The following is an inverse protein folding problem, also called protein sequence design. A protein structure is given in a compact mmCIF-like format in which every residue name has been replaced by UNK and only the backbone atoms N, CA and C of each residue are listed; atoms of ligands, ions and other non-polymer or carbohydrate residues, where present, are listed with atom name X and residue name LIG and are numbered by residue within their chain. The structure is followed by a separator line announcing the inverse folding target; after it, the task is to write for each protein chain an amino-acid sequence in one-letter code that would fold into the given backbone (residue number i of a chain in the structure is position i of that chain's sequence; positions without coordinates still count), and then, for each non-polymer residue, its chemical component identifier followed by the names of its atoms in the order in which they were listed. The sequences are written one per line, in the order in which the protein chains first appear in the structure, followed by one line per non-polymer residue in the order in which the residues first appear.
data_IF_513378457516
#
_entry.id   IF_513378457516
#
_cell.length_a   1.000
_cell.length_b   1.000
_cell.length_c   1.000
_cell.angle_alpha   90.00
_cell.angle_beta   90.00
_cell.angle_gamma   90.00
#
_symmetry.space_group_name_H-M   'P 1'
#
loop_
_entity.id
_entity.type
_entity.pdbx_description
1 polymer ?
#
# COMPACT_ATOMS: atom_id res chain seq x y z
N UNK A 1 0.03 16.93 8.10
CA UNK A 1 -0.64 15.36 7.74
C UNK A 1 -0.25 15.75 5.90
N UNK A 2 0.58 15.28 5.91
CA UNK A 2 0.86 14.65 4.22
C UNK A 2 0.01 13.79 3.74
N UNK A 3 -0.64 14.07 2.67
CA UNK A 3 -1.54 13.67 1.63
C UNK A 3 -0.22 11.97 0.78
N UNK A 4 -1.37 10.90 0.97
CA UNK A 4 -0.70 10.04 1.09
C UNK A 4 -0.55 9.94 -0.86
N UNK A 5 0.67 9.52 -1.69
CA UNK A 5 0.96 9.32 -2.92
C UNK A 5 0.22 8.76 -3.78
N UNK A 6 -0.37 7.94 -3.40
CA UNK A 6 -2.07 7.91 -4.06
C UNK A 6 -3.33 7.57 -3.17
N UNK A 7 -4.40 7.83 -3.83
CA UNK A 7 -5.65 6.93 -3.12
C UNK A 7 -5.54 5.95 -3.11
N UNK A 8 -5.73 5.22 -2.37
CA UNK A 8 -5.70 3.83 -2.37
C UNK A 8 -6.28 3.21 -1.10
N UNK A 9 -7.42 1.91 -1.56
CA UNK A 9 -8.43 1.39 -1.00
C UNK A 9 -7.28 1.34 0.28
N UNK A 10 -8.26 0.32 1.58
CA UNK A 10 -7.42 0.24 2.80
C UNK A 10 -6.22 0.95 2.91
N UNK A 11 -5.87 2.39 2.46
CA UNK A 11 -4.81 3.16 3.08
C UNK A 11 -4.66 3.48 4.55
N UNK A 12 -4.03 2.78 5.41
CA UNK A 12 -3.98 3.25 6.49
C UNK A 12 -3.15 4.24 7.53
N UNK A 13 -3.49 5.26 7.34
CA UNK A 13 -2.53 6.77 7.46
C UNK A 13 -3.18 7.21 8.79
N UNK A 14 -4.42 7.41 8.46
CA UNK A 14 -4.76 7.65 9.87
C UNK A 14 -5.15 6.37 11.00
N UNK A 15 -5.29 5.39 10.76
CA UNK A 15 -5.37 4.09 11.63
C UNK A 15 -4.31 3.77 12.33
N UNK A 16 -2.71 4.18 11.30
CA UNK A 16 -1.78 4.48 12.06
C UNK A 16 -1.49 5.48 13.19
N UNK A 17 -1.84 6.61 12.73
CA UNK A 17 -1.85 7.99 14.01
C UNK A 17 -2.32 7.57 15.29
N UNK A 18 -3.84 7.04 14.82
CA UNK A 18 -4.25 7.31 16.32
C UNK A 18 -4.60 6.08 16.98
N UNK A 19 -4.51 5.05 16.57
CA UNK A 19 -4.39 3.57 17.09
C UNK A 19 -2.92 2.33 17.01
N UNK A 20 -2.72 2.03 15.56
CA UNK A 20 -1.49 1.03 15.60
C UNK A 20 0.00 1.39 16.23
N UNK A 21 0.14 2.70 15.98
CA UNK A 21 1.53 3.13 16.99
C UNK A 21 1.45 2.56 18.11
N UNK A 22 0.50 2.94 18.66
CA UNK A 22 0.67 2.77 20.26
C UNK A 22 0.68 0.75 20.51
N UNK A 23 0.71 0.22 19.63
CA UNK A 23 1.06 -1.73 19.47
C UNK A 23 2.38 -1.57 18.99
N UNK A 24 3.13 -0.96 18.52
CA UNK A 24 4.48 -0.45 17.93
C UNK A 24 5.82 -1.13 18.80
N UNK A 25 6.60 -1.80 18.54
CA UNK A 25 7.89 -1.92 18.92
C UNK A 25 8.19 -0.92 19.56
N UNK A 26 8.80 -0.69 21.15
CA UNK A 26 8.98 1.13 21.35
C UNK A 26 10.51 1.12 20.95
N UNK A 27 11.01 0.19 20.04
CA UNK A 27 12.70 0.56 19.55
C UNK A 27 12.45 1.13 18.11
N UNK A 28 11.37 1.01 17.58
CA UNK A 28 11.28 1.79 16.10
C UNK A 28 11.11 3.13 16.85
N UNK A 29 11.40 3.82 17.80
CA UNK A 29 10.96 5.33 18.08
C UNK A 29 12.26 5.39 19.15
N UNK A 30 13.11 4.66 19.23
CA UNK A 30 14.60 5.17 19.89
C UNK A 30 15.70 5.38 18.98
N UNK A 31 16.02 6.34 18.39
CA UNK A 31 17.17 6.51 16.96
C UNK A 31 18.48 6.00 17.49
N UNK A 32 19.25 5.59 18.66
CA UNK A 32 19.86 4.40 18.83
C UNK A 32 20.01 3.13 18.30
N UNK A 33 18.49 2.89 17.96
CA UNK A 33 18.50 1.37 16.96
C UNK A 33 18.92 1.56 16.10
N UNK A 34 19.19 0.14 15.43
CA UNK A 34 19.20 -0.08 13.97
C UNK A 34 18.63 -0.81 13.09
N UNK A 35 17.15 -0.78 12.84
CA UNK A 35 16.36 -1.74 12.62
C UNK A 35 16.25 -1.40 10.95
N UNK A 36 16.07 -2.35 10.65
CA UNK A 36 15.26 -3.02 9.32
C UNK A 36 13.42 -3.19 9.71
N UNK A 37 12.87 -2.02 8.73
CA UNK A 37 11.38 -2.69 8.77
C UNK A 37 11.33 -2.57 7.19
N UNK A 38 10.22 -3.93 7.10
CA UNK A 38 9.72 -4.55 5.79
C UNK A 38 7.91 -4.08 5.64
N UNK A 39 7.89 -3.51 4.97
CA UNK A 39 6.46 -2.97 4.22
C UNK A 39 6.31 -4.03 3.36
N UNK A 40 6.05 -5.53 3.22
CA UNK A 40 5.65 -6.68 2.50
C UNK A 40 4.19 -6.38 1.61
N UNK A 41 3.48 -5.56 1.92
CA UNK A 41 2.06 -5.21 1.20
C UNK A 41 1.91 -3.63 1.11
N UNK A 42 2.89 -2.50 0.83
CA UNK A 42 3.13 -1.59 0.89
C UNK A 42 1.73 -0.87 0.03
N UNK A 43 0.99 -1.12 -0.89
CA UNK A 43 -0.24 -0.32 -1.15
C UNK A 43 0.21 0.97 -1.79
N UNK A 44 -0.79 2.25 -1.49
CA UNK A 44 -0.75 3.62 -1.26
C UNK A 44 0.23 3.95 -0.76
N UNK A 45 1.47 3.66 0.18
CA UNK A 45 2.60 3.62 1.06
C UNK A 45 2.07 4.49 2.41
N UNK A 46 0.56 4.25 2.47
CA UNK A 46 0.67 4.78 4.06
C UNK A 46 1.49 4.28 5.17
N UNK A 47 2.02 3.13 4.99
CA UNK A 47 2.72 2.68 6.00
C UNK A 47 3.82 2.60 5.97
N UNK A 48 5.18 2.95 5.11
CA UNK A 48 6.44 2.77 5.15
C UNK A 48 6.42 4.33 5.34
N UNK A 49 5.38 5.03 4.61
CA UNK A 49 5.52 6.63 4.86
C UNK A 49 5.30 7.24 6.61
N UNK A 50 4.58 6.25 7.53
CA UNK A 50 4.46 6.30 8.72
C UNK A 50 6.35 5.69 9.15
N UNK A 51 6.78 4.78 8.92
CA UNK A 51 7.98 4.44 9.04
C UNK A 51 8.97 5.75 8.91
N UNK A 52 8.97 6.22 7.72
CA UNK A 52 9.95 7.22 6.95
C UNK A 52 9.95 8.67 8.21
N UNK A 53 8.67 8.92 8.46
CA UNK A 53 8.41 9.84 9.28
C UNK A 53 8.41 10.35 11.11
N UNK A 54 7.79 8.87 11.32
CA UNK A 54 7.96 8.33 13.08
C UNK A 54 8.82 7.45 14.03
N UNK A 55 9.16 7.06 12.67
CA UNK A 55 10.39 5.62 13.86
C UNK A 55 11.73 6.03 13.98
N UNK A 56 12.76 6.90 14.67
CA UNK A 56 13.75 7.14 14.02
C UNK A 56 14.86 5.63 13.98
N UNK A 57 14.30 4.93 14.94
CA UNK A 57 14.91 3.76 15.46
C UNK A 57 15.09 2.81 13.63
N UNK A 58 13.96 2.98 12.75
CA UNK A 58 14.64 2.46 11.64
C UNK A 58 15.36 3.22 10.45
N UNK A 59 16.71 2.39 10.44
CA UNK A 59 17.78 3.08 9.28
C UNK A 59 17.49 2.19 7.97
N UNK A 60 16.62 1.16 7.59
CA UNK A 60 16.68 0.02 6.60
C UNK A 60 14.95 0.16 6.68
N UNK A 61 14.76 0.44 5.29
CA UNK A 61 13.43 -0.20 5.14
C UNK A 61 13.38 -0.46 3.32
N UNK A 62 12.71 -1.70 3.37
CA UNK A 62 11.91 -2.71 2.53
C UNK A 62 10.62 -2.35 1.85
N UNK A 63 10.42 -2.07 1.08
CA UNK A 63 9.21 -2.24 0.10
C UNK A 63 8.86 -2.56 -0.72
N UNK A 64 7.68 -3.36 -0.34
CA UNK A 64 7.19 -4.83 -1.05
C UNK A 64 6.25 -4.10 -2.14
N UNK A 65 5.59 -4.82 -2.98
CA UNK A 65 3.84 -5.06 -3.28
C UNK A 65 4.25 -5.98 -4.71
N UNK A 66 2.91 -6.67 -4.77
CA UNK A 66 2.82 -7.53 -5.77
C UNK A 66 2.44 -6.77 -6.96
N UNK A 67 2.08 -5.60 -7.06
CA UNK A 67 2.09 -4.70 -7.91
C UNK A 67 3.10 -3.85 -8.37
N UNK A 68 3.99 -4.62 -9.46
CA UNK A 68 5.46 -4.06 -10.01
C UNK A 68 5.29 -2.51 -10.43
N UNK A 69 4.17 -1.92 -10.71
CA UNK A 69 3.77 -0.85 -11.13
C UNK A 69 3.90 0.36 -10.22
N UNK A 70 3.18 0.09 -8.95
CA UNK A 70 3.26 0.59 -7.91
C UNK A 70 4.66 0.28 -6.81
N UNK A 71 5.79 -0.37 -7.06
CA UNK A 71 6.81 0.07 -7.13
C UNK A 71 7.74 0.55 -7.96
N UNK A 72 7.70 0.31 -9.03
CA UNK A 72 8.20 1.47 -9.50
C UNK A 72 7.89 3.02 -9.90
N UNK A 73 6.75 3.13 -9.83
CA UNK A 73 6.24 4.60 -9.55
C UNK A 73 7.13 5.05 -7.53
N UNK A 74 7.12 4.23 -6.91
CA UNK A 74 8.21 5.04 -5.31
C UNK A 74 9.40 5.42 -5.85
N UNK A 75 9.77 4.26 -6.47
CA UNK A 75 11.18 4.01 -7.02
C UNK A 75 11.69 5.65 -7.61
N UNK A 76 10.71 5.53 -8.72
CA UNK A 76 11.10 7.02 -9.98
C UNK A 76 10.97 8.38 -8.98
N UNK A 77 10.13 8.59 -8.15
CA UNK A 77 9.63 9.35 -6.61
C UNK A 77 11.21 9.66 -6.34
N UNK A 78 11.71 8.53 -5.87
CA UNK A 78 12.89 8.51 -4.74
C UNK A 78 13.88 9.09 -5.53
N UNK A 79 14.17 8.53 -6.96
CA UNK A 79 15.13 8.35 -7.62
C UNK A 79 15.59 9.57 -8.70
N UNK A 80 14.20 10.02 -9.77
CA UNK A 80 14.21 10.53 -10.77
C UNK A 80 12.64 11.33 -10.19
N UNK A 81 12.37 12.53 -9.36
CA UNK A 81 11.35 13.18 -9.26
C UNK A 81 11.13 14.29 -9.87
N UNK A 82 12.39 15.05 -10.31
CA UNK A 82 12.54 15.61 -11.37
C UNK A 82 11.84 15.66 -13.04
N UNK A 83 12.38 14.32 -13.27
CA UNK A 83 11.55 13.93 -14.77
C UNK A 83 10.16 13.55 -14.57
N UNK A 84 9.67 13.22 -13.62
CA UNK A 84 9.26 12.49 -13.06
C UNK A 84 7.76 13.50 -12.76
N UNK A 85 8.28 14.85 -12.52
CA UNK A 85 7.30 16.02 -12.56
C UNK A 85 7.01 16.35 -14.07
N UNK A 86 7.98 16.18 -14.72
CA UNK A 86 8.03 16.78 -16.04
C UNK A 86 6.84 16.01 -17.09
N UNK A 87 7.01 14.59 -16.88
CA UNK A 87 6.21 14.35 -17.73
C UNK A 87 5.00 14.21 -16.85
N UNK A 88 4.34 14.46 -15.68
CA UNK A 88 3.17 14.76 -15.13
C UNK A 88 2.75 16.02 -15.10
N UNK A 89 3.34 17.33 -15.57
CA UNK A 89 3.11 18.60 -16.21
C UNK A 89 2.57 17.96 -17.55
N UNK A 90 2.92 17.21 -18.54
CA UNK A 90 2.39 17.06 -19.97
C UNK A 90 1.48 16.50 -19.77
N UNK A 91 1.23 15.46 -19.19
CA UNK A 91 0.13 14.71 -18.98
C UNK A 91 -1.00 15.87 -18.26
N UNK A 92 -1.10 16.56 -17.51
CA UNK A 92 -2.23 17.24 -16.93
C UNK A 92 -2.38 18.53 -17.63
N UNK A 93 -1.42 18.83 -18.28
CA UNK A 93 -1.68 19.83 -19.52
C UNK A 93 -2.35 19.42 -21.04
N UNK A 94 -1.99 18.57 -20.80
CA UNK A 94 -2.88 17.58 -22.34
C UNK A 94 -4.90 17.25 -21.80
N UNK A 95 -4.92 16.94 -20.38
CA UNK A 95 -5.70 16.95 -19.90
C UNK A 95 -6.47 18.03 -19.81
N UNK A 96 -6.13 18.74 -19.02
CA UNK A 96 -6.64 20.31 -18.91
C UNK A 96 -6.85 21.48 -19.86
N UNK A 97 -6.38 20.83 -20.73
CA UNK A 97 -6.56 21.86 -22.32
C UNK A 97 -7.42 21.12 -23.42
N UNK A 98 -7.91 19.81 -23.25
CA UNK A 98 -8.42 19.06 -23.90
C UNK A 98 -9.76 19.75 -24.06
N UNK A 99 -10.89 19.30 -25.16
CA UNK A 99 -11.90 19.43 -25.09
C UNK A 99 -12.67 18.48 -24.50
N UNK A 100 -12.30 16.86 -24.65
CA UNK A 100 -12.92 15.92 -24.53
C UNK A 100 -11.86 15.26 -23.26
N UNK A 101 -12.08 15.66 -21.61
CA UNK A 101 -11.60 14.94 -20.96
C UNK A 101 -11.56 13.17 -20.73
N UNK A 102 -13.44 13.17 -21.16
CA UNK A 102 -13.25 11.84 -21.33
C UNK A 102 -12.12 10.80 -22.43
N UNK A 103 -11.94 11.41 -23.49
CA UNK A 103 -11.51 10.53 -24.17
C UNK A 103 -9.72 10.79 -24.25
N UNK A 104 -9.77 11.74 -23.43
CA UNK A 104 -8.03 11.84 -22.97
C UNK A 104 -7.87 11.27 -21.29
N UNK A 105 -9.17 11.15 -20.78
CA UNK A 105 -8.76 9.98 -19.96
C UNK A 105 -8.86 8.47 -20.51
N UNK A 106 -9.91 8.31 -21.36
CA UNK A 106 -9.43 6.99 -21.90
C UNK A 106 -7.97 6.74 -22.50
N UNK A 107 -7.79 7.74 -23.10
CA UNK A 107 -6.25 7.57 -24.55
C UNK A 107 -5.24 7.32 -22.68
N UNK A 108 -5.09 8.06 -22.31
CA UNK A 108 -4.31 7.35 -20.99
C UNK A 108 -4.50 6.24 -20.39
N UNK A 109 -5.49 5.72 -20.31
CA UNK A 109 -5.42 4.53 -19.88
C UNK A 109 -5.39 3.72 -20.52
N UNK A 110 -5.68 3.62 -21.74
CA UNK A 110 -5.22 2.97 -23.07
C UNK A 110 -3.42 2.62 -23.01
N UNK A 111 -3.01 4.08 -23.36
CA UNK A 111 -1.64 4.23 -23.09
C UNK A 111 -1.15 3.06 -21.99
N UNK A 112 -1.43 3.26 -20.89
CA UNK A 112 -0.95 2.69 -19.45
C UNK A 112 -1.09 1.26 -19.71
N UNK A 113 -2.24 0.70 -20.23
CA UNK A 113 -2.29 -0.53 -20.50
C UNK A 113 -1.28 -1.55 -21.94
N UNK A 114 -0.85 -0.71 -22.71
CA UNK A 114 -0.16 -1.17 -23.81
C UNK A 114 1.11 -1.31 -23.62
N UNK A 115 1.54 -0.72 -22.16
CA UNK A 115 2.89 -0.09 -21.47
C UNK A 115 3.33 -1.95 -21.65
N UNK A 116 4.40 -2.33 -22.36
CA UNK A 116 5.38 -3.55 -21.77
C UNK A 116 5.98 -4.05 -20.81
N UNK A 117 6.60 -2.38 -20.13
CA UNK A 117 7.61 -2.14 -19.30
C UNK A 117 7.18 -1.17 -18.57
N UNK A 118 7.58 -1.36 -17.21
CA UNK A 118 7.02 -0.01 -16.49
C UNK A 118 8.11 0.81 -16.73
N UNK A 119 8.04 2.38 -17.07
CA UNK A 119 9.14 3.15 -16.69
C UNK A 119 8.53 4.63 -16.00
N UNK A 120 9.27 5.61 -16.11
CA UNK A 120 8.68 6.73 -15.80
C UNK A 120 7.47 7.19 -16.70
N UNK A 121 7.28 6.68 -17.35
CA UNK A 121 5.97 7.40 -18.04
C UNK A 121 5.01 6.18 -17.73
N UNK A 122 5.41 5.46 -17.31
CA UNK A 122 4.01 4.70 -16.75
C UNK A 122 3.67 5.24 -15.11
N UNK A 123 4.73 5.13 -14.75
CA UNK A 123 5.13 6.05 -13.23
C UNK A 123 3.69 7.50 -13.29
N UNK A 124 3.84 8.54 -14.47
CA UNK A 124 3.50 9.53 -14.53
C UNK A 124 1.94 9.19 -14.76
N UNK A 125 1.38 8.47 -16.01
CA UNK A 125 0.05 7.87 -15.68
C UNK A 125 -0.62 7.26 -14.58
N UNK A 126 -0.29 6.23 -14.19
CA UNK A 126 -0.66 5.99 -13.06
C UNK A 126 -1.52 6.81 -12.00
N UNK A 127 -0.33 8.14 -11.38
CA UNK A 127 -0.54 9.16 -11.26
C UNK A 127 -1.90 10.26 -11.59
N UNK A 128 -1.83 10.21 -12.88
CA UNK A 128 -2.95 11.01 -13.91
C UNK A 128 -3.89 10.54 -13.77
N UNK A 129 -4.19 8.85 -13.75
CA UNK A 129 -5.57 8.13 -13.98
C UNK A 129 -5.90 7.88 -12.52
N UNK A 130 -5.41 7.63 -11.50
CA UNK A 130 -5.83 7.44 -10.06
C UNK A 130 -6.29 9.08 -9.68
N UNK A 131 -6.10 9.45 -9.97
CA UNK A 131 -6.46 11.43 -9.75
C UNK A 131 -7.59 11.33 -9.81
N UNK A 132 -7.75 11.09 -12.04
CA UNK A 132 -8.85 11.15 -12.67
C UNK A 132 -9.48 10.54 -13.27
N UNK A 133 -9.98 8.98 -12.28
CA UNK A 133 -10.84 7.73 -12.19
C UNK A 133 -11.94 7.81 -10.98
N UNK A 134 -13.03 7.37 -11.23
CA UNK A 134 -13.86 7.27 -10.63
C UNK A 134 -13.81 6.59 -9.13
N UNK A 135 -13.67 7.70 -8.15
CA UNK A 135 -13.32 7.27 -6.95
C UNK A 135 -11.76 7.58 -6.17
N UNK A 136 -10.58 7.43 -7.24
CA UNK A 136 -9.40 7.37 -7.01
C UNK A 136 -9.04 5.39 -6.71
N UNK A 137 -9.99 5.05 -6.70
CA UNK A 137 -9.87 3.33 -7.10
C UNK A 137 -8.96 2.64 -7.90
N UNK A 138 -7.73 2.01 -7.43
CA UNK A 138 -7.21 1.30 -8.57
C UNK A 138 -7.67 -0.08 -8.62
N UNK A 139 -8.21 -0.50 -9.81
CA UNK A 139 -8.72 -2.13 -10.28
C UNK A 139 -8.35 -2.47 -11.35
N UNK A 140 -7.65 -3.58 -12.10
CA UNK A 140 -7.20 -4.29 -12.54
C UNK A 140 -8.47 -5.31 -13.04
N UNK A 141 -9.00 -5.69 -14.63
CA UNK A 141 -9.41 -6.59 -15.04
C UNK A 141 -8.81 -7.97 -14.82
N UNK A 142 -9.80 -9.12 -15.06
CA UNK A 142 -8.41 -10.74 -15.12
C UNK A 142 -7.37 -10.91 -16.11
N UNK A 143 -7.36 -9.80 -17.31
CA UNK A 143 -5.93 -9.24 -18.00
C UNK A 143 -5.20 -8.56 -17.54
N UNK A 144 -4.91 -8.00 -15.97
CA UNK A 144 -4.32 -7.55 -15.49
C UNK A 144 -4.35 -5.74 -16.11
N UNK A 145 -5.16 -5.28 -16.94
CA UNK A 145 -5.96 -4.29 -17.44
C UNK A 145 -6.14 -3.10 -16.56
N UNK A 146 -5.62 -2.12 -16.31
CA UNK A 146 -6.45 -1.29 -15.53
C UNK A 146 -8.10 -0.33 -15.77
N UNK A 147 -9.16 -0.81 -15.68
CA UNK A 147 -9.98 -1.00 -15.77
C UNK A 147 -10.91 0.09 -15.32
N UNK A 148 -10.95 0.89 -14.33
CA UNK A 148 -11.99 1.88 -13.70
C UNK A 148 -11.97 3.15 -14.63
N UNK A 149 -13.22 3.39 -14.71
CA UNK A 149 -14.40 4.42 -15.36
C UNK A 149 -13.32 5.91 -15.05
N UNK A 150 -14.31 7.12 -16.08
CA UNK A 150 -13.60 8.25 -15.67
C UNK A 150 -14.25 8.76 -14.46
N UNK A 151 -13.55 9.48 -13.50
CA UNK A 151 -14.16 10.27 -12.34
C UNK A 151 -14.98 11.74 -12.93
N UNK A 152 -15.41 11.61 -13.73
CA UNK A 152 -15.85 13.00 -14.44
C UNK A 152 -15.16 14.23 -13.96
N UNK A 153 -14.30 14.15 -13.75
CA UNK A 153 -13.12 15.66 -13.54
C UNK A 153 -12.59 16.11 -14.39
N UNK A 154 -13.00 17.54 -14.41
CA UNK A 154 -12.83 18.75 -14.80
C UNK A 154 -11.52 19.61 -15.29
N UNK A 155 -10.60 18.95 -13.83
CA UNK A 155 -9.47 19.29 -14.11
C UNK A 155 -8.54 17.71 -13.34
N UNK A 156 -7.50 18.28 -14.11
CA UNK A 156 -6.47 17.05 -13.59
C UNK A 156 -5.33 18.11 -12.62
N UNK A 157 -5.57 17.64 -11.01
CA UNK A 157 -4.24 18.18 -10.40
C UNK A 157 -3.64 16.80 -9.97
N UNK A 158 -3.16 16.20 -10.39
CA UNK A 158 -2.40 14.96 -9.85
C UNK A 158 -1.82 15.19 -8.62
N UNK A 159 -0.35 16.46 -8.40
CA UNK A 159 0.30 16.18 -7.56
C UNK A 159 1.55 17.86 -8.02
N UNK A 160 1.54 18.41 -6.84
CA UNK A 160 2.57 19.76 -6.77
C UNK A 160 3.83 19.13 -6.97
N UNK A 161 4.82 19.78 -7.60
CA UNK A 161 5.91 20.10 -7.49
C UNK A 161 6.84 19.40 -5.74
N UNK A 162 6.32 20.67 -5.29
CA UNK A 162 6.41 20.35 -3.59
C UNK A 162 6.48 19.00 -3.05
N UNK A 163 5.08 18.47 -3.36
CA UNK A 163 5.07 17.27 -2.98
C UNK A 163 5.35 16.27 -3.40
N UNK A 164 6.17 16.07 -4.53
CA UNK A 164 7.06 14.59 -4.85
C UNK A 164 8.15 15.25 -4.13
N UNK A 165 8.91 16.17 -4.46
CA UNK A 165 10.30 16.57 -3.27
C UNK A 165 10.05 16.28 -2.22
N UNK A 166 9.21 16.75 -1.76
CA UNK A 166 9.00 16.37 0.11
C UNK A 166 8.98 14.75 0.17
N UNK A 167 8.65 14.02 -0.86
CA UNK A 167 8.12 12.65 -0.54
C UNK A 167 9.77 12.04 -0.92
N UNK A 168 10.00 12.52 -1.82
CA UNK A 168 11.60 12.43 -2.33
C UNK A 168 12.85 12.26 -1.64
N UNK A 169 12.59 13.43 -0.95
CA UNK A 169 13.65 13.47 0.40
C UNK A 169 13.29 12.57 1.22
N UNK A 170 12.28 11.99 1.95
CA UNK A 170 11.31 11.14 2.61
C UNK A 170 12.31 9.64 2.30
N UNK A 171 12.06 9.60 1.23
CA UNK A 171 12.50 8.24 0.90
C UNK A 171 14.45 8.03 0.78
N UNK A 172 14.52 9.20 0.44
CA UNK A 172 16.32 9.59 0.71
C UNK A 172 16.80 9.78 2.02
N UNK A 173 16.12 10.03 2.85
CA UNK A 173 16.70 10.14 4.24
C UNK A 173 17.07 8.79 5.50
N UNK A 174 16.70 7.51 4.60
CA UNK A 174 17.02 6.35 5.33
C UNK A 174 17.27 5.90 4.24
N UNK A 175 17.69 4.62 4.25
CA UNK A 175 18.47 2.95 3.23
C UNK A 175 17.23 2.59 2.65
N UNK A 176 16.42 3.55 1.64
CA UNK A 176 14.85 2.47 1.25
C UNK A 176 15.14 1.58 -0.03
N UNK A 177 15.20 0.27 0.00
CA UNK A 177 15.11 -1.01 -1.00
C UNK A 177 13.58 -1.15 -1.82
N UNK A 178 13.18 -1.42 -2.52
CA UNK A 178 12.12 -1.85 -3.18
C UNK A 178 12.22 -2.63 -4.13
N UNK A 179 10.98 -3.88 -3.76
CA UNK A 179 10.98 -5.31 -4.19
C UNK A 179 9.50 -5.24 -4.81
N UNK A 180 9.69 -5.99 -5.92
CA UNK A 180 8.27 -6.37 -5.82
C UNK A 180 7.85 -7.94 -6.20
N UNK A 181 6.35 -8.40 -6.06
CA UNK A 181 6.30 -9.87 -6.33
C UNK A 181 5.74 -10.68 -4.60
N UNK A 182 5.46 -11.84 -4.90
CA UNK A 182 4.83 -12.13 -3.24
C UNK A 182 5.60 -12.06 -2.25
N UNK A 183 4.99 -11.95 -1.28
CA UNK A 183 5.33 -11.62 0.37
C UNK A 183 6.87 -12.25 0.57
N UNK A 184 7.07 -13.31 0.45
CA UNK A 184 7.57 -14.30 0.45
C UNK A 184 9.16 -13.85 0.36
N UNK A 185 9.28 -13.29 -0.63
CA UNK A 185 10.64 -12.81 -0.96
C UNK A 185 11.09 -11.53 -0.38
N UNK A 186 10.61 -10.96 0.39
CA UNK A 186 11.08 -10.21 1.64
C UNK A 186 12.26 -10.89 2.65
N UNK A 187 11.92 -12.41 2.73
CA UNK A 187 12.90 -13.11 3.45
C UNK A 187 14.79 -12.80 3.33
N UNK A 188 14.57 -12.69 2.21
CA UNK A 188 16.06 -12.21 1.79
C UNK A 188 16.52 -11.33 2.45
N UNK A 189 15.53 -10.81 2.88
CA UNK A 189 16.15 -8.93 3.22
C UNK A 189 16.29 -8.26 4.91
N UNK A 190 15.56 -10.01 5.44
CA UNK A 190 15.79 -9.79 7.27
C UNK A 190 17.17 -9.96 7.42
N UNK A 191 17.09 -9.01 8.45
CA UNK A 191 18.18 -8.75 9.76
C UNK A 191 18.08 -9.64 10.75
N UNK A 192 19.26 -10.38 11.06
CA UNK A 192 18.50 -11.19 12.75
C UNK A 192 18.60 -10.01 13.80
N UNK A 193 17.22 -10.63 14.54
CA UNK A 193 17.09 -10.10 15.70
C UNK A 193 16.91 -8.33 15.84
N UNK A 194 16.90 -7.72 14.37
CA UNK A 194 16.43 -6.25 14.59
C UNK A 194 16.06 -6.06 13.20
N UNK A 195 15.06 -6.88 12.83
CA UNK A 195 13.80 -6.51 11.84
C UNK A 195 12.36 -7.06 12.50
N UNK A 196 12.02 -5.73 12.01
CA UNK A 196 10.43 -5.39 11.98
C UNK A 196 9.65 -5.72 10.79
N UNK A 197 8.68 -6.75 10.92
CA UNK A 197 7.70 -7.08 9.38
C UNK A 197 6.18 -6.35 9.53
N UNK A 198 5.65 -5.35 9.01
CA UNK A 198 4.06 -5.24 8.66
C UNK A 198 3.79 -5.86 7.73
N UNK A 199 2.28 -6.15 7.70
CA UNK A 199 1.96 -6.92 7.13
C UNK A 199 0.56 -6.76 6.79
N UNK A 200 -0.12 -6.70 5.79
CA UNK A 200 -1.68 -5.55 5.41
C UNK A 200 -1.84 -6.23 4.20
N UNK A 201 -2.36 -7.53 3.80
CA UNK A 201 -2.60 -8.46 2.98
C UNK A 201 -4.12 -7.76 2.76
N UNK A 202 -4.31 -8.72 1.44
CA UNK A 202 -6.07 -8.72 0.72
C UNK A 202 -6.71 -9.26 2.31
N UNK A 203 -7.74 -8.63 2.94
CA UNK A 203 -8.59 -9.23 3.78
C UNK A 203 -9.22 -10.44 3.27
N UNK A 204 -9.40 -11.09 4.80
CA UNK A 204 -10.51 -12.11 4.52
C UNK A 204 -11.83 -12.00 3.86
N UNK A 205 -12.41 -12.15 3.30
CA UNK A 205 -13.96 -11.66 2.92
C UNK A 205 -14.86 -12.05 4.33
N UNK A 206 -15.44 -11.04 4.99
CA UNK A 206 -16.55 -11.58 5.79
C UNK A 206 -17.45 -12.91 5.56
N UNK A 207 -17.27 -13.62 6.10
CA UNK A 207 -18.67 -14.88 6.19
C UNK A 207 -20.08 -14.22 6.02
N UNK A 208 -20.48 -14.60 4.51
CA UNK A 208 -21.99 -14.38 3.93
C UNK A 208 -22.14 -12.86 3.00
N UNK A 209 -20.80 -11.89 3.30
CA UNK A 209 -20.48 -10.58 2.41
C UNK A 209 -20.23 -11.54 0.52
N UNK A 210 -20.91 -11.08 -0.35
CA UNK A 210 -20.60 -10.48 -1.72
C UNK A 210 -20.00 -9.59 -1.17
N UNK A 211 -18.35 -9.60 -0.85
CA UNK A 211 -17.26 -8.26 -1.03
C UNK A 211 -16.83 -8.82 -2.73
N UNK A 212 -16.74 -8.11 -3.08
CA UNK A 212 -15.82 -7.54 -4.27
C UNK A 212 -14.24 -8.05 -4.39
N UNK A 213 -13.76 -8.72 -3.65
CA UNK A 213 -12.47 -9.97 -3.72
C UNK A 213 -11.86 -9.82 -4.79
N UNK A 214 -13.03 -10.01 -6.05
CA UNK A 214 -12.34 -10.58 -7.15
C UNK A 214 -11.76 -9.58 -8.33
N UNK A 215 -11.05 -8.82 -7.67
CA UNK A 215 -10.42 -7.80 -8.82
C UNK A 215 -8.50 -8.16 -8.96
N UNK A 216 -8.11 -9.17 -8.07
CA UNK A 216 -6.85 -9.33 -8.25
C UNK A 216 -6.79 -11.01 -8.79
N UNK A 217 -6.02 -10.63 -10.02
CA UNK A 217 -5.69 -12.03 -10.96
C UNK A 217 -5.22 -13.47 -10.23
N UNK A 218 -4.84 -13.07 -8.84
CA UNK A 218 -5.11 -14.25 -7.90
C UNK A 218 -5.42 -13.60 -6.68
N UNK A 219 -6.79 -14.34 -5.76
CA UNK A 219 -7.69 -13.52 -4.89
C UNK A 219 -6.61 -14.71 -3.73
N UNK A 220 -6.18 -13.67 -2.66
CA UNK A 220 -5.58 -13.72 -1.44
C UNK A 220 -6.47 -14.82 -0.88
N UNK A 221 -6.50 -16.06 -0.90
CA UNK A 221 -7.46 -16.93 -0.28
C UNK A 221 -7.16 -17.53 1.27
N UNK A 222 -7.65 -18.32 1.80
CA UNK A 222 -7.30 -19.18 2.71
C UNK A 222 -6.01 -19.83 3.10
N UNK A 223 -5.65 -20.11 1.72
CA UNK A 223 -4.21 -20.93 1.54
C UNK A 223 -3.38 -20.07 1.75
N UNK A 224 -3.55 -18.45 1.17
CA UNK A 224 -2.56 -17.66 1.12
C UNK A 224 -2.03 -17.02 2.34
N UNK A 225 -3.69 -16.98 3.31
CA UNK A 225 -3.61 -16.65 4.60
C UNK A 225 -2.79 -17.89 5.72
N UNK A 226 -2.68 -19.30 5.37
CA UNK A 226 -1.76 -20.10 5.89
C UNK A 226 -0.45 -20.09 5.28
N UNK A 227 0.38 -19.73 4.41
CA UNK A 227 1.53 -19.18 3.93
C UNK A 227 1.82 -18.00 4.86
N UNK A 228 1.00 -17.29 4.68
CA UNK A 228 1.50 -16.15 5.29
C UNK A 228 1.78 -16.37 7.03
N UNK A 229 0.77 -16.97 8.04
CA UNK A 229 1.06 -16.99 8.88
C UNK A 229 2.61 -18.53 9.02
N UNK A 230 2.33 -19.02 8.10
CA UNK A 230 3.83 -20.23 7.94
C UNK A 230 5.51 -18.31 8.03
N UNK A 231 4.98 -18.16 6.87
CA UNK A 231 5.80 -16.80 7.07
C UNK A 231 6.40 -16.46 8.06
N UNK A 232 5.29 -15.39 8.87
CA UNK A 232 5.54 -15.15 10.32
C UNK A 232 6.08 -15.85 10.84
N UNK A 233 5.79 -17.27 10.99
CA UNK A 233 6.25 -17.97 12.16
C UNK A 233 7.83 -18.69 11.82
N UNK A 234 8.71 -18.80 10.73
CA UNK A 234 9.60 -18.85 10.11
C UNK A 234 10.82 -17.78 10.04
N UNK A 235 10.23 -16.65 10.20
CA UNK A 235 10.66 -15.48 10.20
C UNK A 235 10.99 -15.26 11.46
N UNK A 236 10.15 -15.20 13.28
CA UNK A 236 10.60 -15.36 14.34
C UNK A 236 11.36 -16.46 14.50
N UNK A 237 11.44 -17.75 14.27
CA UNK A 237 11.95 -19.05 14.35
C UNK A 237 13.35 -19.04 14.17
N UNK A 238 13.35 -18.25 12.85
CA UNK A 238 15.37 -17.63 12.26
C UNK A 238 15.62 -16.90 12.35
N UNK A 239 15.46 -15.68 12.84
CA UNK A 239 15.27 -14.23 12.21
C UNK A 239 15.18 -13.78 13.72
N UNK A 240 14.52 -14.60 14.58
CA UNK A 240 13.91 -13.37 15.88
C UNK A 240 13.51 -12.33 15.10
N UNK A 241 12.77 -12.24 14.16
CA UNK A 241 11.62 -10.88 13.56
C UNK A 241 10.72 -11.04 14.00
N UNK A 242 10.49 -9.09 14.57
CA UNK A 242 8.94 -8.95 15.36
C UNK A 242 8.35 -8.95 13.64
N UNK A 243 7.14 -9.44 13.88
CA UNK A 243 6.07 -9.18 13.05
C UNK A 243 4.35 -8.61 13.63
N UNK A 244 4.28 -7.99 12.59
CA UNK A 244 2.87 -6.91 13.03
C UNK A 244 1.92 -8.10 11.82
N UNK A 245 0.70 -8.31 11.70
CA UNK A 245 -0.10 -8.18 10.63
C UNK A 245 -1.74 -7.44 10.93
N UNK A 246 -1.88 -6.87 9.68
CA UNK A 246 -3.59 -6.40 9.56
C UNK A 246 -4.40 -7.43 9.15
N UNK A 247 -5.61 -7.36 9.75
CA UNK A 247 -7.24 -8.61 8.87
C UNK A 247 -7.69 -8.07 9.55
N UNK A 248 -8.87 -8.51 8.61
CA UNK A 248 -10.54 -8.57 8.93
C UNK A 248 -10.86 -8.98 9.88
N UNK A 249 -12.00 -8.38 10.94
CA UNK A 249 -12.02 -9.20 12.36
C UNK A 249 -13.51 -9.62 11.70
N UNK A 250 -14.48 -10.71 11.78
CA UNK A 250 -15.67 -11.36 11.61
C UNK A 250 -15.94 -11.96 13.03
N UNK A 251 -17.24 -11.22 13.44
CA UNK A 251 -17.30 -11.93 14.34
C UNK A 251 -17.89 -13.97 14.76
N UNK A 252 -18.29 -13.86 13.11
CA UNK A 252 -18.88 -15.04 13.10
C UNK A 252 -18.07 -16.17 12.21
N UNK A 253 -16.60 -15.88 11.85
CA UNK A 253 -15.28 -16.76 11.71
C UNK A 253 -14.66 -16.38 12.97
N UNK A 254 -13.79 -17.81 13.19
CA UNK A 254 -12.57 -17.79 14.17
C UNK A 254 -11.60 -18.22 13.25
N UNK A 255 -11.42 -18.44 12.06
CA UNK A 255 -10.33 -18.58 10.98
C UNK A 255 -9.20 -18.17 11.28
N UNK A 256 -9.07 -16.75 11.39
CA UNK A 256 -8.10 -16.21 11.68
C UNK A 256 -7.20 -16.11 13.00
N UNK A 257 -8.43 -16.07 14.06
CA UNK A 257 -8.37 -16.38 15.29
C UNK A 257 -7.46 -17.80 15.92
N UNK A 258 -7.72 -18.74 15.17
CA UNK A 258 -7.14 -20.48 15.36
C UNK A 258 -6.18 -20.11 14.90
N UNK A 259 -6.40 -19.73 13.46
CA UNK A 259 -4.69 -19.36 12.30
C UNK A 259 -3.32 -19.34 13.44
N UNK A 260 -3.75 -18.02 13.94
CA UNK A 260 -2.95 -17.28 15.21
C UNK A 260 -2.96 -17.70 15.85
N UNK A 261 -2.92 -19.05 16.71
CA UNK A 261 -3.37 -19.27 17.79
C UNK A 261 -1.64 -19.38 18.66
N UNK A 262 -1.79 -18.54 19.45
CA UNK A 262 -0.18 -18.03 20.11
C UNK A 262 -0.39 -16.93 19.47
N UNK A 263 -0.54 -16.33 18.86
CA UNK A 263 0.34 -14.84 19.08
C UNK A 263 -1.17 -13.98 19.56
N UNK A 264 -0.49 -12.42 19.72
CA UNK A 264 -0.88 -11.35 20.97
C UNK A 264 -2.46 -10.95 19.50
N UNK A 265 -3.17 -11.07 19.49
CA UNK A 265 -4.37 -10.54 19.10
C UNK A 265 -5.70 -9.81 19.68
N UNK A 266 -5.46 -8.40 18.82
CA UNK A 266 -5.91 -7.11 19.67
C UNK A 266 -6.80 -6.75 18.50
N UNK A 267 -8.46 -6.62 18.98
CA UNK A 267 -9.32 -5.67 17.97
C UNK A 267 -9.11 -4.58 18.15
N UNK A 268 -8.75 -3.75 16.91
CA UNK A 268 -9.18 -1.90 17.01
C UNK A 268 -10.29 -1.77 16.10
N UNK A 269 -11.00 -0.27 16.43
CA UNK A 269 -11.87 0.07 15.57
C UNK A 269 -11.09 0.80 14.30
N UNK A 270 -11.62 0.40 13.59
CA UNK A 270 -11.45 1.22 12.42
C UNK A 270 -12.80 1.87 11.23
N UNK A 271 -12.01 3.04 10.54
CA UNK A 271 -13.32 3.66 9.38
C UNK A 271 -12.94 3.42 8.58
N UNK A 272 -14.15 3.05 7.89
CA UNK A 272 -14.07 2.42 6.25
C UNK A 272 -14.12 4.07 5.61
N UNK A 273 -13.13 3.93 4.77
CA UNK A 273 -12.81 5.34 3.86
C UNK A 273 -13.43 4.98 2.55
N UNK A 274 -13.76 3.79 2.10
CA UNK A 274 -14.77 3.54 0.95
C UNK A 274 -15.97 2.99 1.20
N UNK A 275 -16.71 4.01 0.84
CA UNK A 275 -18.22 3.33 0.59
C UNK A 275 -18.85 4.48 0.36
N UNK A 276 -19.78 4.16 -1.24
CA UNK A 276 -20.35 4.83 -2.37
C UNK A 276 -21.76 5.72 -0.76
N UNK A 277 -22.31 7.23 -1.68
CA UNK A 277 -23.20 7.63 -1.14
C UNK A 277 -24.00 7.52 0.06
N UNK A 278 -24.50 6.02 -0.34
CA UNK A 278 -25.40 5.10 0.38
C UNK A 278 -24.80 4.20 1.71
N UNK A 279 -23.67 4.00 1.70
CA UNK A 279 -22.86 2.91 2.35
C UNK A 279 -22.81 3.56 4.13
N UNK A 280 -23.77 2.67 4.80
CA UNK A 280 -23.35 3.41 6.28
C UNK A 280 -22.38 3.79 6.98
N UNK A 281 -21.79 4.77 6.99
CA UNK A 281 -20.04 4.80 7.84
C UNK A 281 -20.39 3.99 9.17
N UNK A 282 -20.02 2.60 9.15
CA UNK A 282 -20.06 1.96 10.38
C UNK A 282 -18.82 1.72 11.14
N UNK A 283 -18.33 1.90 11.92
CA UNK A 283 -16.98 1.35 12.72
C UNK A 283 -17.21 -0.05 12.08
N UNK A 284 -15.69 -0.69 11.70
CA UNK A 284 -15.78 -2.08 11.90
C UNK A 284 -14.40 -2.10 12.42
N UNK A 285 -13.85 -3.52 12.80
CA UNK A 285 -13.15 -4.16 13.80
C UNK A 285 -11.96 -4.51 12.65
N UNK A 286 -10.63 -4.43 12.89
CA UNK A 286 -10.05 -5.22 12.28
C UNK A 286 -8.69 -5.60 13.95
N UNK A 287 -8.70 -7.05 13.33
CA UNK A 287 -7.42 -7.80 14.06
C UNK A 287 -5.95 -7.13 13.84
N UNK A 288 -5.17 -6.81 14.68
CA UNK A 288 -3.89 -6.45 15.02
C UNK A 288 -3.22 -7.88 15.69
N UNK A 289 -2.37 -8.20 14.81
CA UNK A 289 -1.94 -9.60 15.17
C UNK A 289 -0.24 -9.55 15.67
N UNK A 290 0.55 -10.10 16.31
CA UNK A 290 1.88 -9.92 16.75
C UNK A 290 1.86 -11.13 17.62
N UNK A 291 3.53 -11.42 17.49
CA UNK A 291 4.47 -12.43 17.40
C UNK A 291 5.31 -11.92 19.02
N UNK A 292 4.90 -10.78 19.06
CA UNK A 292 5.96 -10.16 20.37
C UNK A 292 4.41 -9.55 21.56
#
# INVERSE_FOLDING_TARGET
MEKNILKWQGGKSKLFEDIIKGYLPKELFDSTKDITAIDAFAGGGSVFMFFLNNCPGIKRILINDFNSRLIRLFFDIKEQPQQLIDKLKVLQDNYNYSQDKEKTYLYMREEYNNLKVNNLYSSALLMCLNRSCFNGIYRENSKGEFNVPWGKKETLNAYTDKTIYEISKKLNSKQVCFTFGDFSNTVNYITENNTFIYLDPPYRPLKGSQSFTSYVSSPFNDESQKRLKLFCDDTYKYFGARVMVSNSYDPNDNFLINLYSGYNIIQIDASRSSGGKNAKRGQIKENLIMNY
#
